data_IF_059895642954
#
_entry.id   IF_059895642954
#
_cell.length_a   1.000
_cell.length_b   1.000
_cell.length_c   1.000
_cell.angle_alpha   90.00
_cell.angle_beta   90.00
_cell.angle_gamma   90.00
#
_symmetry.space_group_name_H-M   'P 1'
#
loop_
_entity.id
_entity.type
_entity.pdbx_description
1 polymer ?
#
# COMPACT_ATOMS: atom_id res chain seq x y z
N UNK A 1 -16.61 0.30 26.33
CA UNK A 1 -16.08 0.19 25.05
C UNK A 1 -14.72 -0.20 25.33
N UNK A 2 -13.89 -1.62 25.32
CA UNK A 2 -12.64 -1.93 24.72
C UNK A 2 -11.89 -1.57 24.23
N UNK A 3 -10.53 -1.20 24.47
CA UNK A 3 -9.52 -0.39 23.83
C UNK A 3 -9.20 -1.22 22.23
N UNK A 4 -9.22 -0.32 21.29
CA UNK A 4 -9.37 -0.94 19.96
C UNK A 4 -7.48 -2.01 19.73
N UNK A 5 -7.90 -2.36 18.59
CA UNK A 5 -6.58 -3.39 18.78
C UNK A 5 -5.52 -2.97 18.46
N UNK A 6 -5.37 -1.37 17.72
CA UNK A 6 -4.45 -0.60 17.98
C UNK A 6 -4.25 0.29 18.67
N UNK A 7 -4.67 0.55 19.33
CA UNK A 7 -4.50 1.30 20.84
C UNK A 7 -3.13 1.64 21.16
N UNK A 8 -3.07 3.16 21.07
CA UNK A 8 -1.74 3.72 21.27
C UNK A 8 -0.22 3.26 20.13
N UNK A 9 -0.73 3.01 19.31
CA UNK A 9 0.46 2.58 17.96
C UNK A 9 -0.11 3.94 16.86
N UNK A 10 1.71 3.67 16.65
CA UNK A 10 1.22 5.36 15.47
C UNK A 10 1.56 4.11 14.32
N UNK A 11 0.80 4.96 13.10
CA UNK A 11 1.23 4.09 11.81
C UNK A 11 0.93 5.12 10.87
N UNK A 12 1.91 4.73 9.54
CA UNK A 12 1.55 5.67 8.34
C UNK A 12 1.34 4.39 6.94
N UNK A 13 0.14 5.54 6.64
CA UNK A 13 -0.05 4.89 5.22
C UNK A 13 -0.24 5.79 4.32
N UNK A 14 0.29 5.04 3.27
CA UNK A 14 0.99 5.60 2.22
C UNK A 14 -0.57 5.36 0.84
N UNK A 15 -0.48 6.60 0.37
CA UNK A 15 -2.05 6.31 -0.76
C UNK A 15 -3.28 6.42 -0.10
N UNK A 16 -2.93 7.33 0.97
CA UNK A 16 -4.50 7.22 2.11
C UNK A 16 -5.65 7.55 1.82
N UNK A 17 -6.01 8.28 0.59
CA UNK A 17 -6.77 9.38 0.32
C UNK A 17 -7.96 8.37 -0.90
N UNK A 18 -7.89 7.32 -0.80
CA UNK A 18 -8.36 6.94 -2.04
C UNK A 18 -8.52 4.82 -1.53
N UNK A 19 -9.05 4.05 -2.08
CA UNK A 19 -9.20 2.87 -2.09
C UNK A 19 -9.07 2.35 -1.32
N UNK A 20 -7.66 1.21 -0.90
CA UNK A 20 -7.48 -0.02 -0.16
C UNK A 20 -7.03 0.96 0.88
N UNK A 21 -6.35 1.99 0.48
CA UNK A 21 -5.53 2.77 1.70
C UNK A 21 -6.49 3.95 2.56
N UNK A 22 -7.29 4.14 1.68
CA UNK A 22 -8.82 4.69 2.52
C UNK A 22 -9.04 4.14 3.45
N UNK A 23 -9.52 2.91 3.12
CA UNK A 23 -10.70 1.63 4.23
C UNK A 23 -9.30 1.70 5.38
N UNK A 24 -7.75 1.07 4.90
CA UNK A 24 -6.98 1.15 6.41
C UNK A 24 -6.87 1.71 7.25
N UNK A 25 -6.29 2.59 6.42
CA UNK A 25 -6.39 4.31 7.25
C UNK A 25 -7.52 4.95 8.28
N UNK A 26 -8.87 4.94 7.55
CA UNK A 26 -9.84 4.40 8.62
C UNK A 26 -10.17 3.50 9.55
N UNK A 27 -9.84 2.26 9.54
CA UNK A 27 -9.80 1.08 10.10
C UNK A 27 -8.76 1.21 11.15
N UNK A 28 -8.08 1.38 11.11
CA UNK A 28 -6.63 1.63 11.99
C UNK A 28 -7.03 2.72 12.89
N UNK A 29 -7.66 3.92 12.58
CA UNK A 29 -8.22 5.18 13.59
C UNK A 29 -9.23 4.50 14.41
N UNK A 30 -10.50 3.67 13.83
CA UNK A 30 -11.00 2.95 14.69
C UNK A 30 -10.63 2.36 15.50
N UNK A 31 -9.47 1.45 15.34
CA UNK A 31 -8.84 0.60 16.10
C UNK A 31 -7.82 1.32 17.28
N UNK A 32 -7.85 2.51 17.39
CA UNK A 32 -7.18 3.52 18.44
C UNK A 32 -5.69 3.84 17.81
N UNK A 33 -5.36 3.41 16.69
CA UNK A 33 -4.10 4.32 16.07
C UNK A 33 -4.46 5.63 15.94
N UNK A 34 -2.73 6.31 16.13
CA UNK A 34 -2.42 7.40 15.68
C UNK A 34 -2.22 7.67 14.13
N UNK A 35 -2.18 7.91 13.01
CA UNK A 35 -2.77 7.53 11.65
C UNK A 35 -2.05 9.18 10.71
N UNK A 36 -0.85 8.82 9.92
CA UNK A 36 0.06 9.56 9.51
C UNK A 36 -0.63 9.36 7.86
N UNK A 37 -1.06 9.89 7.30
CA UNK A 37 -1.93 9.81 5.71
C UNK A 37 -0.74 10.16 5.10
N UNK A 38 -0.46 9.79 3.88
CA UNK A 38 0.70 10.05 2.98
C UNK A 38 -0.15 9.62 1.27
N UNK A 39 -0.20 11.16 0.69
CA UNK A 39 -0.53 11.10 -0.26
C UNK A 39 -0.62 12.71 -0.93
N UNK A 40 -0.65 12.56 -2.47
CA UNK A 40 -0.34 13.88 -2.81
C UNK A 40 -1.17 15.28 -2.75
N UNK A 41 -2.65 14.56 -2.85
CA UNK A 41 -3.59 15.74 -3.01
C UNK A 41 -3.98 16.14 -1.96
N UNK A 42 -4.00 17.77 -1.74
CA UNK A 42 -4.06 18.29 0.15
C UNK A 42 -5.26 18.39 0.46
N UNK A 43 -6.43 18.45 -0.91
CA UNK A 43 -7.96 18.49 -0.52
C UNK A 43 -8.43 17.38 0.12
N UNK A 44 -8.01 16.23 -0.74
CA UNK A 44 -8.14 14.80 -0.14
C UNK A 44 -7.92 14.45 1.38
N UNK A 45 -6.44 14.96 1.56
CA UNK A 45 -6.16 14.73 2.99
C UNK A 45 -6.97 15.37 3.99
N UNK A 46 -7.31 16.73 3.75
CA UNK A 46 -7.98 17.58 4.41
C UNK A 46 -9.48 16.62 4.96
N UNK A 47 -9.83 16.88 3.50
CA UNK A 47 -11.61 16.15 3.97
C UNK A 47 -10.95 14.77 4.57
N UNK A 48 -9.92 13.98 4.79
CA UNK A 48 -9.40 12.92 5.73
C UNK A 48 -9.77 12.86 6.99
N UNK A 49 -9.03 14.08 7.08
CA UNK A 49 -8.63 14.61 8.58
C UNK A 49 -9.64 15.14 9.05
N UNK A 50 -10.50 15.49 8.46
CA UNK A 50 -12.00 16.04 8.79
C UNK A 50 -12.80 14.75 9.24
N UNK A 51 -12.60 13.98 8.73
CA UNK A 51 -13.62 12.73 9.02
C UNK A 51 -13.53 11.79 10.06
N UNK A 52 -11.89 11.63 10.16
CA UNK A 52 -10.82 10.81 11.04
C UNK A 52 -10.91 11.67 12.77
N UNK A 53 -10.84 13.52 12.72
CA UNK A 53 -10.16 13.53 13.75
C UNK A 53 -9.27 13.54 13.93
N UNK A 54 -8.81 14.07 15.09
CA UNK A 54 -7.27 14.23 15.81
C UNK A 54 -6.27 13.04 16.19
N UNK A 55 -7.12 12.09 15.83
CA UNK A 55 -5.98 10.46 15.48
C UNK A 55 -5.50 10.15 14.06
N UNK A 56 -6.03 11.55 12.89
CA UNK A 56 -5.23 11.51 11.68
C UNK A 56 -4.46 12.35 11.11
N UNK A 57 -3.54 12.76 10.63
CA UNK A 57 -2.65 13.66 10.29
C UNK A 57 -2.21 13.41 8.80
N UNK A 58 -2.80 14.26 7.99
CA UNK A 58 -2.47 14.29 6.78
C UNK A 58 -1.48 15.02 6.46
N UNK A 59 -0.31 14.66 6.10
CA UNK A 59 0.88 15.18 4.94
C UNK A 59 1.13 15.12 3.16
N UNK A 60 1.20 16.14 2.49
CA UNK A 60 1.10 16.22 1.49
C UNK A 60 2.52 15.53 0.92
N UNK A 61 2.61 14.29 0.19
CA UNK A 61 4.00 13.57 0.01
C UNK A 61 3.77 12.64 -1.16
N UNK A 62 4.90 13.04 -1.80
CA UNK A 62 5.11 12.39 -3.30
C UNK A 62 5.77 11.18 -2.56
N UNK A 63 5.55 9.87 -2.65
CA UNK A 63 6.45 8.68 -2.58
C UNK A 63 7.04 8.83 -3.43
N UNK A 64 7.43 9.12 -4.56
CA UNK A 64 8.69 8.44 -5.61
C UNK A 64 9.13 9.71 -5.42
N UNK A 65 9.24 10.59 -4.89
CA UNK A 65 10.36 11.57 -4.62
C UNK A 65 10.66 11.43 -2.97
N UNK A 66 12.75 11.23 -3.26
CA UNK A 66 12.80 10.86 -1.70
C UNK A 66 13.07 12.10 -0.78
N UNK A 67 13.31 13.26 -1.41
CA UNK A 67 12.84 14.28 -0.43
C UNK A 67 11.61 15.21 0.16
N UNK A 68 10.45 14.47 -0.49
CA UNK A 68 9.33 14.72 -0.38
C UNK A 68 8.82 13.41 0.86
N UNK A 69 9.33 12.10 0.99
CA UNK A 69 9.32 11.60 1.42
C UNK A 69 10.07 11.61 3.27
N UNK A 70 11.43 12.21 2.67
CA UNK A 70 12.11 12.32 4.21
C UNK A 70 11.84 13.72 5.21
N UNK A 71 10.59 14.61 4.62
CA UNK A 71 10.79 15.64 4.82
C UNK A 71 9.09 15.34 5.70
N UNK A 72 8.49 14.01 5.06
CA UNK A 72 6.83 13.31 6.20
C UNK A 72 7.63 12.49 7.05
N UNK A 73 8.59 12.19 6.98
CA UNK A 73 8.75 11.11 8.35
C UNK A 73 9.63 11.99 9.13
N UNK A 74 10.06 13.06 8.84
CA UNK A 74 10.90 14.07 10.19
C UNK A 74 9.28 14.89 10.58
N UNK A 75 8.11 15.12 10.40
CA UNK A 75 6.91 15.36 10.95
C UNK A 75 6.86 14.44 11.09
N UNK A 76 6.97 12.90 11.50
CA UNK A 76 5.96 12.25 11.97
C UNK A 76 7.18 11.47 13.21
N UNK A 77 8.29 11.51 13.22
CA UNK A 77 9.67 11.67 14.50
C UNK A 77 9.36 12.95 15.17
N UNK A 78 8.81 13.68 14.71
CA UNK A 78 8.80 15.69 15.81
C UNK A 78 7.55 15.47 16.74
N UNK A 79 6.63 14.70 16.06
CA UNK A 79 5.64 14.35 16.76
C UNK A 79 5.42 13.21 17.70
N UNK A 80 6.16 12.21 17.21
CA UNK A 80 5.83 10.99 17.69
C UNK A 80 7.10 10.15 18.31
N UNK A 81 8.37 10.29 17.77
CA UNK A 81 9.48 9.82 18.31
C UNK A 81 9.41 8.18 17.83
N UNK A 82 8.67 7.90 17.09
CA UNK A 82 8.15 6.21 17.05
C UNK A 82 7.88 6.17 15.77
N UNK A 83 7.80 4.90 15.36
CA UNK A 83 6.49 4.21 14.74
C UNK A 83 5.99 3.00 14.96
N UNK A 84 4.89 2.38 14.90
CA UNK A 84 4.63 1.07 14.82
C UNK A 84 4.12 0.01 14.03
N UNK A 85 4.03 0.73 12.91
CA UNK A 85 3.17 0.20 11.91
C UNK A 85 3.47 1.18 10.01
N UNK A 86 4.47 0.84 9.35
CA UNK A 86 4.28 1.48 8.52
C UNK A 86 3.62 0.52 7.13
N UNK A 87 2.94 1.25 6.19
CA UNK A 87 1.50 0.36 5.28
C UNK A 87 1.75 0.97 3.79
N UNK A 88 3.10 0.46 3.07
CA UNK A 88 3.14 0.79 1.79
C UNK A 88 1.65 0.30 0.82
N UNK A 89 1.22 1.42 0.56
CA UNK A 89 -0.08 0.90 -0.25
C UNK A 89 -0.22 1.74 -1.30
N UNK A 90 0.26 2.89 -1.52
CA UNK A 90 0.73 3.88 -2.60
C UNK A 90 1.18 3.11 -3.94
N UNK A 91 -0.05 2.92 -5.31
CA UNK A 91 0.61 2.42 -6.33
C UNK A 91 0.05 3.14 -7.30
N UNK A 92 0.50 3.03 -8.79
CA UNK A 92 -0.18 3.01 -9.77
C UNK A 92 0.43 2.14 -10.63
N UNK A 93 -1.07 1.76 -11.51
CA UNK A 93 -1.17 0.52 -12.92
C UNK A 93 -1.40 1.73 -14.02
N UNK A 94 -1.52 1.17 -15.06
CA UNK A 94 -1.85 1.64 -16.41
C UNK A 94 -1.91 0.73 -17.35
N UNK A 95 -2.71 0.49 -17.95
CA UNK A 95 -2.61 -0.63 -19.49
C UNK A 95 -1.89 0.46 -20.48
N UNK A 96 -0.98 -0.53 -20.83
CA UNK A 96 -0.47 -0.19 -22.80
C UNK A 96 0.33 -1.23 -22.84
N UNK A 97 0.42 -1.35 -23.92
CA UNK A 97 1.32 -2.34 -24.80
C UNK A 97 3.08 -2.10 -24.32
N UNK A 98 3.24 -2.63 -24.34
CA UNK A 98 4.73 -3.13 -23.98
C UNK A 98 5.71 -2.22 -25.11
N UNK A 99 5.34 -2.19 -26.31
CA UNK A 99 6.02 -1.84 -27.22
C UNK A 99 5.57 -0.25 -27.49
N UNK A 100 4.54 0.44 -26.52
CA UNK A 100 3.97 1.40 -26.89
C UNK A 100 4.16 2.09 -25.45
N UNK A 101 4.50 1.88 -24.84
CA UNK A 101 5.27 2.10 -23.08
C UNK A 101 6.40 3.77 -23.54
N UNK A 102 6.17 4.68 -23.05
CA UNK A 102 7.35 5.41 -23.14
C UNK A 102 8.09 5.90 -21.75
N UNK A 103 9.19 6.60 -21.90
CA UNK A 103 10.33 6.23 -20.75
C UNK A 103 9.72 7.06 -19.56
N UNK A 104 8.40 7.78 -19.62
CA UNK A 104 8.33 8.67 -18.39
C UNK A 104 7.53 8.10 -18.15
N UNK A 105 6.28 7.08 -18.35
CA UNK A 105 5.64 5.64 -18.05
C UNK A 105 6.19 4.94 -17.35
N UNK A 106 7.16 4.31 -17.60
CA UNK A 106 7.92 3.28 -17.31
C UNK A 106 8.73 3.98 -15.75
N UNK A 107 9.45 5.00 -15.95
CA UNK A 107 9.87 6.08 -15.17
C UNK A 107 8.69 6.20 -13.27
N UNK A 108 7.70 6.44 -14.06
CA UNK A 108 6.71 7.22 -12.98
C UNK A 108 6.66 5.68 -12.61
N UNK A 109 6.04 4.42 -13.24
CA UNK A 109 5.77 3.73 -12.43
C UNK A 109 6.72 2.70 -11.21
N UNK A 110 7.92 3.12 -11.72
CA UNK A 110 8.85 2.20 -10.80
C UNK A 110 9.18 3.56 -10.06
N UNK A 111 8.82 4.78 -10.16
CA UNK A 111 8.73 6.00 -8.75
C UNK A 111 8.21 5.35 -7.77
N UNK A 112 6.86 5.35 -8.46
CA UNK A 112 5.75 5.03 -6.98
C UNK A 112 5.85 4.30 -6.52
N UNK A 113 6.40 2.55 -7.42
CA UNK A 113 5.71 1.22 -7.08
C UNK A 113 6.95 0.51 -6.40
N UNK A 114 8.13 0.88 -6.46
CA UNK A 114 9.30 0.17 -5.73
C UNK A 114 10.00 1.46 -5.36
N UNK A 115 10.58 2.86 -6.27
CA UNK A 115 11.39 3.63 -5.10
C UNK A 115 10.63 3.68 -3.75
N UNK A 116 9.45 4.49 -4.33
CA UNK A 116 8.72 5.18 -2.96
C UNK A 116 9.03 3.48 -1.74
N UNK A 117 7.88 2.43 -1.76
CA UNK A 117 8.57 1.77 -0.68
C UNK A 117 9.89 1.42 -0.45
N UNK A 118 10.92 1.92 -0.87
CA UNK A 118 12.26 1.53 -0.78
C UNK A 118 12.49 2.91 0.13
N UNK A 119 12.34 4.38 -0.55
CA UNK A 119 12.58 5.73 0.25
C UNK A 119 11.57 5.98 1.84
N UNK A 120 10.29 4.81 1.84
CA UNK A 120 9.52 4.73 2.89
C UNK A 120 10.16 3.82 3.88
N UNK A 121 10.60 2.60 3.28
CA UNK A 121 11.45 1.45 4.65
C UNK A 121 12.35 2.43 4.83
N UNK A 122 13.24 2.56 4.55
CA UNK A 122 14.63 3.43 4.80
C UNK A 122 14.09 4.19 5.62
N UNK A 123 13.36 5.46 5.76
CA UNK A 123 12.81 5.96 6.58
C UNK A 123 12.26 5.75 7.73
N UNK A 124 11.42 4.58 7.79
CA UNK A 124 10.87 4.35 8.55
C UNK A 124 11.78 3.67 10.03
N UNK A 125 12.64 2.75 9.41
CA UNK A 125 12.92 1.88 10.15
C UNK A 125 13.76 2.41 11.53
N UNK A 126 14.23 3.55 11.34
CA UNK A 126 14.73 3.91 12.31
C UNK A 126 13.93 4.08 13.72
N UNK A 127 12.52 5.05 13.01
CA UNK A 127 11.46 5.28 14.03
C UNK A 127 10.64 3.70 14.58
N UNK A 128 10.93 2.51 13.65
CA UNK A 128 10.46 1.39 14.25
C UNK A 128 11.40 0.94 15.12
N UNK A 129 12.56 0.83 15.02
CA UNK A 129 13.51 1.00 16.15
C UNK A 129 13.68 1.60 17.44
N UNK A 130 13.20 3.07 17.34
CA UNK A 130 12.71 3.58 18.68
C UNK A 130 11.68 3.08 19.31
N UNK A 131 10.44 2.49 18.49
CA UNK A 131 9.06 1.60 18.77
C UNK A 131 9.51 0.09 19.96
N UNK A 132 10.92 0.14 19.64
CA UNK A 132 11.47 -1.97 19.85
C UNK A 132 11.07 -2.89 19.00
N UNK A 133 10.65 -2.09 17.62
CA UNK A 133 10.08 -3.37 16.79
C UNK A 133 8.82 -2.50 16.22
N UNK A 134 8.60 -3.10 14.99
CA UNK A 134 7.18 -2.85 14.26
C UNK A 134 7.09 -3.88 13.20
N UNK A 135 5.93 -3.13 12.84
CA UNK A 135 5.26 -3.98 11.66
C UNK A 135 5.65 -3.13 9.89
N UNK A 136 6.15 -3.66 9.09
CA UNK A 136 6.13 -2.87 7.70
C UNK A 136 5.19 -4.21 6.76
N UNK A 137 4.36 -3.51 5.66
CA UNK A 137 3.06 -4.37 4.90
C UNK A 137 3.36 -3.52 3.85
N UNK A 138 4.07 -4.10 2.76
CA UNK A 138 4.03 -4.14 1.59
C UNK A 138 3.11 -4.46 0.48
N UNK A 139 1.95 -3.85 0.15
CA UNK A 139 1.06 -4.30 -1.17
C UNK A 139 1.76 -4.30 -2.23
N UNK A 140 1.61 -5.65 -2.58
CA UNK A 140 2.02 -6.58 -4.14
C UNK A 140 0.71 -6.45 -4.63
N UNK A 141 1.02 -7.55 -5.93
CA UNK A 141 -0.57 -7.60 -6.64
C UNK A 141 -0.54 -9.33 -6.87
N UNK A 142 -1.43 -9.68 -7.07
CA UNK A 142 -1.85 -11.10 -7.84
C UNK A 142 -0.65 -10.84 -9.68
N UNK A 143 -0.88 -9.97 -9.92
CA UNK A 143 0.03 -9.62 -11.24
C UNK A 143 1.58 -9.80 -10.97
N UNK A 144 1.79 -10.56 -10.36
CA UNK A 144 2.83 -11.04 -9.80
C UNK A 144 3.24 -12.48 -10.20
N UNK A 145 1.89 -13.27 -9.91
CA UNK A 145 1.77 -14.71 -10.01
C UNK A 145 1.07 -14.91 -11.09
N UNK A 146 -0.16 -14.36 -11.98
CA UNK A 146 -0.73 -14.26 -12.83
C UNK A 146 -0.23 -12.67 -14.01
N UNK A 147 0.20 -13.13 -15.42
CA UNK A 147 0.25 -11.44 -15.61
C UNK A 147 -0.53 -11.38 -16.70
N UNK A 148 -0.84 -9.91 -16.61
CA UNK A 148 -1.98 -9.18 -17.43
C UNK A 148 -1.07 -8.89 -18.86
N UNK A 149 -2.36 -9.48 -19.19
CA UNK A 149 -1.71 -8.16 -21.12
C UNK A 149 -1.32 -6.75 -20.50
N UNK A 150 -0.80 -5.56 -20.77
CA UNK A 150 -0.54 -4.59 -20.84
C UNK A 150 0.13 -3.69 -19.73
N UNK A 151 -0.01 -4.82 -18.33
CA UNK A 151 0.88 -4.84 -17.06
C UNK A 151 2.15 -5.00 -16.93
N UNK A 152 3.35 -4.58 -18.14
CA UNK A 152 4.20 -5.60 -17.96
C UNK A 152 4.99 -4.96 -16.66
N UNK A 153 4.94 -3.37 -17.14
CA UNK A 153 6.05 -2.81 -15.70
C UNK A 153 5.28 -2.43 -15.09
N UNK A 154 3.66 -2.96 -14.15
CA UNK A 154 3.43 -2.82 -13.26
C UNK A 154 3.71 -3.76 -12.54
N UNK A 155 3.74 -5.34 -13.10
CA UNK A 155 4.33 -6.67 -12.60
C UNK A 155 6.01 -6.42 -12.10
N UNK A 156 6.35 -5.99 -13.11
CA UNK A 156 7.95 -5.74 -12.65
C UNK A 156 8.27 -5.01 -11.44
N UNK A 157 7.53 -4.36 -11.51
CA UNK A 157 7.82 -3.61 -10.00
C UNK A 157 7.35 -4.26 -8.55
N UNK A 158 6.13 -4.73 -8.81
CA UNK A 158 5.25 -5.65 -7.63
C UNK A 158 6.61 -6.92 -7.60
N UNK A 159 7.25 -7.18 -8.17
CA UNK A 159 8.19 -8.55 -7.98
C UNK A 159 8.77 -7.86 -7.42
N UNK A 160 10.24 -6.33 -7.96
CA UNK A 160 11.27 -6.00 -7.52
C UNK A 160 10.40 -5.66 -6.03
N UNK A 161 9.19 -5.16 -5.30
CA UNK A 161 8.43 -4.97 -4.25
C UNK A 161 8.83 -5.82 -3.38
N UNK A 162 8.64 -7.70 -4.00
CA UNK A 162 8.68 -8.52 -3.29
C UNK A 162 9.95 -9.10 -2.74
N UNK A 163 10.81 -8.96 -3.67
CA UNK A 163 12.40 -9.18 -3.29
C UNK A 163 12.80 -8.20 -2.43
N UNK A 164 12.67 -7.22 -2.25
CA UNK A 164 12.84 -5.94 -1.55
C UNK A 164 12.36 -6.00 0.18
N UNK A 165 11.10 -6.89 -0.07
CA UNK A 165 10.30 -7.62 1.06
C UNK A 165 11.27 -8.82 1.87
N UNK A 166 11.74 -9.68 0.87
CA UNK A 166 12.51 -10.68 1.36
C UNK A 166 14.18 -10.05 2.30
N UNK A 167 14.51 -9.02 1.14
CA UNK A 167 15.71 -8.74 1.39
C UNK A 167 15.80 -8.12 3.14
N UNK A 168 14.79 -7.01 3.22
CA UNK A 168 14.19 -6.69 4.46
C UNK A 168 14.11 -7.55 5.44
N UNK A 169 13.57 -8.85 5.49
CA UNK A 169 12.94 -9.76 6.69
C UNK A 169 14.47 -10.52 6.83
N UNK A 170 14.90 -10.46 5.99
CA UNK A 170 16.65 -11.49 6.48
C UNK A 170 17.79 -9.88 6.97
N UNK A 171 17.41 -8.91 6.86
CA UNK A 171 18.42 -8.09 7.13
C UNK A 171 18.05 -7.42 8.27
N UNK A 172 16.54 -7.60 8.50
CA UNK A 172 16.06 -7.09 10.01
C UNK A 172 15.61 -7.54 11.07
N UNK A 173 15.73 -9.19 11.05
CA UNK A 173 15.63 -10.65 11.23
C UNK A 173 15.66 -10.35 13.04
N UNK A 174 16.66 -9.66 13.62
CA UNK A 174 17.30 -9.34 14.70
C UNK A 174 16.71 -8.16 15.15
N UNK A 175 15.96 -7.34 14.94
CA UNK A 175 15.60 -6.33 15.13
C UNK A 175 14.07 -5.94 15.45
N UNK A 176 13.14 -7.46 15.69
CA UNK A 176 11.78 -7.46 16.32
C UNK A 176 11.09 -6.60 15.16
N UNK A 177 11.67 -6.08 13.60
CA UNK A 177 10.79 -5.60 12.59
C UNK A 177 10.17 -6.44 11.95
N UNK A 178 9.46 -7.13 11.86
CA UNK A 178 7.88 -7.84 10.53
C UNK A 178 8.00 -7.07 9.12
N UNK A 179 8.26 -8.07 8.54
CA UNK A 179 7.79 -7.38 7.26
C UNK A 179 7.36 -7.93 6.31
N UNK A 180 6.09 -8.08 5.97
CA UNK A 180 5.17 -8.42 5.71
C UNK A 180 4.49 -8.32 3.96
N UNK A 181 4.89 -9.20 2.36
CA UNK A 181 4.44 -8.74 1.71
C UNK A 181 2.78 -9.43 1.28
N UNK A 182 2.00 -8.04 1.12
CA UNK A 182 0.39 -8.86 1.31
C UNK A 182 0.67 -8.82 -0.10
N UNK A 183 -0.10 -10.13 -1.08
CA UNK A 183 -0.42 -9.97 -2.51
C UNK A 183 -2.10 -10.33 -2.47
N UNK A 184 -2.29 -9.08 -3.15
CA UNK A 184 -3.46 -8.31 -2.96
C UNK A 184 -4.23 -8.65 -4.04
N UNK A 185 -4.97 -9.16 -4.52
CA UNK A 185 -6.50 -9.42 -5.51
C UNK A 185 -7.16 -8.13 -5.96
N UNK A 186 -8.20 -8.12 -6.43
CA UNK A 186 -8.91 -6.71 -7.07
C UNK A 186 -9.78 -6.73 -6.05
N UNK A 187 -9.48 -5.48 -5.22
CA UNK A 187 -10.21 -5.08 -4.55
C UNK A 187 -11.35 -3.84 -4.77
N UNK A 188 -12.76 -4.31 -4.82
CA UNK A 188 -13.98 -3.03 -4.60
C UNK A 188 -14.45 -1.66 -3.83
N UNK A 189 -14.40 -1.03 -3.93
CA UNK A 189 -14.80 0.26 -2.99
C UNK A 189 -15.34 1.30 -2.88
N UNK A 190 -15.32 2.35 -2.43
CA UNK A 190 -16.08 3.38 -2.59
C UNK A 190 -14.73 4.47 -3.22
N UNK A 191 -14.70 5.47 -4.24
CA UNK A 191 -13.32 5.91 -4.22
C UNK A 191 -12.54 5.34 -6.11
N UNK A 192 -13.10 4.05 -6.08
CA UNK A 192 -13.01 3.36 -7.30
C UNK A 192 -11.35 3.09 -7.74
N UNK A 193 -10.89 1.87 -8.49
CA UNK A 193 -9.51 2.39 -8.60
C UNK A 193 -8.68 3.34 -9.27
N UNK A 194 -8.92 4.35 -8.92
CA UNK A 194 -8.58 5.52 -9.17
C UNK A 194 -7.05 5.77 -8.91
N UNK A 195 -6.28 5.68 -9.73
CA UNK A 195 -5.06 5.63 -9.70
C UNK A 195 -3.70 6.86 -9.96
N UNK A 196 -4.87 8.04 -9.59
CA UNK A 196 -4.99 9.44 -9.99
C UNK A 196 -4.13 9.44 -10.96
N UNK A 197 -4.24 8.76 -11.81
CA UNK A 197 -3.71 9.09 -13.30
C UNK A 197 -5.14 8.36 -14.13
N UNK A 198 -5.11 9.08 -15.34
CA UNK A 198 -6.45 9.07 -16.36
C UNK A 198 -5.61 7.92 -17.32
N UNK A 199 -6.61 6.71 -17.43
CA UNK A 199 -6.26 5.70 -18.52
C UNK A 199 -6.90 6.00 -19.27
N UNK A 200 -5.53 5.85 -20.30
CA UNK A 200 -6.08 5.73 -22.15
C UNK A 200 -7.34 4.91 -21.98
N UNK A 201 -8.69 5.21 -22.63
CA UNK A 201 -9.78 4.79 -22.84
C UNK A 201 -9.66 3.60 -23.82
N UNK A 202 -8.90 3.87 -25.17
CA UNK A 202 -8.79 2.90 -25.89
C UNK A 202 -8.06 1.76 -25.50
N UNK A 203 -6.36 1.69 -24.97
CA UNK A 203 -6.33 0.98 -24.28
C UNK A 203 -6.57 0.20 -23.34
N UNK A 204 -7.41 0.75 -22.11
CA UNK A 204 -8.12 0.22 -21.49
C UNK A 204 -9.56 -0.72 -21.46
N UNK A 205 -9.77 -0.25 -22.38
CA UNK A 205 -10.80 -1.20 -23.56
C UNK A 205 -10.30 -2.43 -24.01
N UNK A 206 -9.33 -2.36 -24.76
CA UNK A 206 -8.39 -3.44 -25.09
C UNK A 206 -7.90 -4.61 -24.13
N UNK A 207 -7.18 -4.13 -22.93
CA UNK A 207 -6.75 -4.38 -21.85
C UNK A 207 -8.19 -5.43 -21.15
N UNK A 208 -9.26 -4.77 -20.97
CA UNK A 208 -10.33 -5.43 -19.85
C UNK A 208 -10.68 -6.30 -21.09
N UNK A 209 -10.75 -6.43 -22.64
CA UNK A 209 -11.38 -7.23 -23.48
C UNK A 209 -10.21 -8.61 -23.22
N UNK A 210 -8.97 -8.25 -23.18
CA UNK A 210 -7.87 -9.17 -23.37
C UNK A 210 -7.97 -10.20 -22.16
N UNK A 211 -8.11 -9.68 -21.16
CA UNK A 211 -8.26 -10.11 -19.44
C UNK A 211 -9.48 -10.89 -19.26
N UNK A 212 -10.76 -10.44 -20.32
CA UNK A 212 -11.87 -11.67 -20.13
C UNK A 212 -11.55 -12.85 -21.09
N UNK A 213 -11.65 -12.25 -22.17
CA UNK A 213 -10.83 -13.23 -22.92
C UNK A 213 -9.85 -14.62 -22.48
N UNK A 214 -8.89 -14.14 -21.64
CA UNK A 214 -7.95 -15.01 -21.54
C UNK A 214 -8.15 -15.36 -19.83
N UNK A 215 -9.71 -14.87 -19.18
CA UNK A 215 -10.76 -15.56 -18.32
C UNK A 215 -9.50 -15.27 -16.67
N UNK A 216 -8.48 -14.36 -17.00
CA UNK A 216 -7.70 -13.36 -15.66
C UNK A 216 -9.05 -12.67 -14.91
N UNK A 217 -10.07 -12.22 -15.38
CA UNK A 217 -10.74 -11.65 -14.50
C UNK A 217 -11.95 -12.54 -13.91
N UNK A 218 -11.72 -13.40 -14.29
CA UNK A 218 -12.85 -14.81 -13.58
C UNK A 218 -12.16 -15.13 -12.39
N UNK A 219 -10.61 -15.63 -12.35
CA UNK A 219 -9.68 -15.90 -11.65
C UNK A 219 -9.22 -14.87 -10.45
N UNK A 220 -8.71 -13.79 -10.61
CA UNK A 220 -8.75 -12.64 -10.16
C UNK A 220 -10.18 -11.83 -9.22
N UNK A 221 -10.84 -11.50 -9.48
CA UNK A 221 -12.15 -11.64 -9.42
C UNK A 221 -13.05 -12.55 -8.76
N UNK A 222 -12.65 -13.26 -9.19
CA UNK A 222 -13.42 -14.51 -8.32
C UNK A 222 -15.06 -14.62 -8.50
N UNK A 223 -16.15 -15.41 -8.36
CA UNK A 223 -17.25 -15.34 -8.15
C UNK A 223 -17.98 -14.01 -7.51
N UNK A 224 -17.63 -13.22 -6.47
CA UNK A 224 -18.44 -11.71 -6.01
C UNK A 224 -17.88 -10.89 -6.74
N UNK A 225 -17.09 -10.86 -8.22
CA UNK A 225 -16.38 -9.89 -8.84
C UNK A 225 -14.94 -8.84 -7.79
N UNK A 226 -14.48 -9.32 -6.84
CA UNK A 226 -13.89 -8.65 -6.08
C UNK A 226 -13.88 -9.06 -4.40
N UNK A 227 -12.69 -8.59 -3.87
CA UNK A 227 -13.37 -8.24 -2.61
C UNK A 227 -13.14 -6.72 -1.80
N UNK A 228 -13.99 -6.85 -0.88
CA UNK A 228 -14.44 -5.32 -0.55
C UNK A 228 -13.08 -4.31 0.02
N UNK A 229 -12.67 -3.56 -0.05
CA UNK A 229 -11.29 -2.52 0.84
C UNK A 229 -11.53 -2.44 2.27
N UNK A 230 -12.74 -2.70 2.72
CA UNK A 230 -13.47 -3.31 4.44
C UNK A 230 -12.27 -4.48 4.65
N UNK A 231 -12.51 -5.56 3.94
CA UNK A 231 -11.89 -7.05 3.87
C UNK A 231 -10.09 -6.71 4.07
N UNK A 232 -10.04 -5.99 3.28
CA UNK A 232 -8.24 -5.63 3.13
C UNK A 232 -8.11 -4.61 4.36
N UNK A 233 -8.75 -4.37 4.47
CA UNK A 233 -8.40 -3.21 5.90
C UNK A 233 -8.79 -3.91 7.19
N UNK A 234 -9.43 -4.62 7.46
CA UNK A 234 -9.58 -6.33 8.30
C UNK A 234 -7.97 -7.03 8.26
N UNK A 235 -7.54 -7.45 7.39
CA UNK A 235 -6.69 -7.86 6.97
C UNK A 235 -5.36 -7.17 7.82
N UNK A 236 -4.94 -6.04 7.24
CA UNK A 236 -4.46 -5.05 7.66
C UNK A 236 -3.90 -5.35 9.46
N UNK A 237 -5.40 -5.23 9.65
CA UNK A 237 -5.82 -4.75 11.59
C UNK A 237 -4.92 -6.36 12.07
N UNK A 238 -5.64 -7.39 11.48
CA UNK A 238 -5.11 -8.87 11.59
C UNK A 238 -3.21 -9.31 11.42
N UNK A 239 -2.92 -8.80 10.51
CA UNK A 239 -1.22 -8.85 11.04
C UNK A 239 -0.60 -7.85 11.61
N UNK A 240 -1.15 -6.66 12.16
CA UNK A 240 -0.24 -6.02 13.17
C UNK A 240 -0.80 -6.86 14.20
N UNK A 241 -2.22 -7.21 14.34
CA UNK A 241 -2.02 -7.82 15.77
C UNK A 241 -1.91 -9.25 16.27
N UNK A 242 -0.77 -9.78 15.29
CA UNK A 242 -0.46 -11.11 15.90
C UNK A 242 0.51 -11.31 16.61
N UNK A 243 0.50 -12.41 17.22
CA UNK A 243 2.04 -12.24 18.55
C UNK A 243 3.34 -11.89 17.88
N UNK A 244 4.16 -11.26 18.39
CA UNK A 244 5.40 -10.84 18.16
C UNK A 244 6.42 -12.05 17.80
N UNK A 245 6.10 -12.86 18.32
CA UNK A 245 6.72 -14.75 17.94
C UNK A 245 6.08 -15.13 16.49
N UNK A 246 4.96 -14.42 15.91
CA UNK A 246 4.63 -15.00 14.64
C UNK A 246 4.72 -14.06 13.81
N UNK A 247 5.51 -14.48 12.65
CA UNK A 247 5.54 -13.88 11.15
C UNK A 247 4.98 -14.07 9.89
N UNK A 248 4.03 -13.39 9.74
CA UNK A 248 3.44 -13.49 8.25
C UNK A 248 4.01 -12.93 7.12
N UNK A 249 5.30 -13.76 6.78
CA UNK A 249 6.24 -13.19 5.37
C UNK A 249 5.64 -12.95 4.28
N UNK A 250 4.48 -13.58 3.95
CA UNK A 250 3.79 -13.19 2.93
C UNK A 250 2.52 -14.15 2.89
N UNK A 251 1.40 -12.68 2.69
CA UNK A 251 0.13 -13.26 2.69
C UNK A 251 -0.67 -12.92 1.47
N UNK A 252 -1.47 -13.72 1.30
CA UNK A 252 -2.06 -13.96 -0.39
C UNK A 252 -4.00 -13.27 0.18
N UNK A 253 -4.23 -12.37 -0.49
CA UNK A 253 -5.79 -11.89 -0.25
C UNK A 253 -6.18 -11.91 -1.40
N UNK A 254 -7.69 -12.71 -1.86
CA UNK A 254 -7.93 -12.29 -3.16
C UNK A 254 -9.68 -13.07 -2.92
N UNK A 255 -10.71 -12.76 -4.09
CA UNK A 255 -11.59 -13.16 -3.97
C UNK A 255 -12.08 -14.23 -4.30
N UNK A 256 -12.82 -15.18 -4.14
CA UNK A 256 -13.59 -16.71 -4.24
C UNK A 256 -14.39 -16.65 -5.34
#
# INVERSE_FOLDING_TARGET
MGEGLLSGKVAVVTGATSGSGRAIAKRFVQEGAQVYLLARGKERLQEMEEQLGSSAVGIPTDVGDPDSVRAAFEVVDQQQHKLDVLVNNAAIYRPVPFDGLSDDEIMVQFRCNLLGPIYTCRAAIPLLRAAGGGDIINTSSEATIESFAMLSMYAVTKAGLEALCQALRTEYEQEDIRVTTLVQGVALGEGGGSTGWAWDPEHSATAFQRWEQDGIMRRIAGRYGGQSVDSVAELHVFICTRPRGQKLDVVRSRSY
#
